data_IF_646013276405
#
_entry.id   IF_646013276405
#
_cell.length_a   1.000
_cell.length_b   1.000
_cell.length_c   1.000
_cell.angle_alpha   90.00
_cell.angle_beta   90.00
_cell.angle_gamma   90.00
#
_symmetry.space_group_name_H-M   'P 1'
#
loop_
_entity.id
_entity.type
_entity.pdbx_description
1 polymer ?
#
# COMPACT_ATOMS: atom_id res chain seq x y z
N UNK A 1 -41.77 0.87 30.44
CA UNK A 1 -41.22 1.56 29.28
C UNK A 1 -40.24 2.45 29.65
N UNK A 2 -39.06 2.75 28.92
CA UNK A 2 -38.57 1.62 27.63
C UNK A 2 -36.97 1.82 27.83
N UNK A 3 -37.07 0.66 27.85
CA UNK A 3 -35.47 0.61 28.38
C UNK A 3 -34.66 0.34 27.11
N UNK A 4 -33.92 1.87 26.17
CA UNK A 4 -33.23 1.46 25.17
C UNK A 4 -32.15 0.78 25.04
N UNK A 5 -32.01 -0.69 24.70
CA UNK A 5 -30.87 -1.59 24.52
C UNK A 5 -29.75 -0.80 23.14
N UNK A 6 -29.08 0.17 24.30
CA UNK A 6 -28.18 0.76 23.09
C UNK A 6 -27.17 -0.82 22.33
N UNK A 7 -27.07 -0.77 21.09
CA UNK A 7 -26.15 -1.89 20.57
C UNK A 7 -25.04 -0.90 21.38
N UNK A 8 -24.25 -2.11 21.48
CA UNK A 8 -22.83 -1.33 22.11
C UNK A 8 -22.01 -1.03 20.26
N UNK A 9 -21.62 0.01 21.06
CA UNK A 9 -20.68 1.17 19.83
C UNK A 9 -19.80 0.19 19.11
N UNK A 10 -19.71 -0.23 18.00
CA UNK A 10 -18.92 -1.31 17.34
C UNK A 10 -17.44 -0.87 17.44
N UNK A 11 -16.67 -1.25 17.95
CA UNK A 11 -15.09 -1.08 18.34
C UNK A 11 -14.48 -1.37 16.77
N UNK A 12 -14.33 0.02 15.93
CA UNK A 12 -13.55 0.03 14.70
C UNK A 12 -12.13 -0.09 14.62
N UNK A 13 -11.61 -0.05 15.59
CA UNK A 13 -10.05 -0.54 15.49
C UNK A 13 -9.61 -2.02 16.56
N UNK A 14 -10.78 -2.54 16.63
CA UNK A 14 -10.44 -4.09 17.16
C UNK A 14 -9.22 -4.61 16.46
N UNK A 15 -8.96 -5.44 17.09
CA UNK A 15 -7.51 -6.47 16.51
C UNK A 15 -8.26 -8.15 16.54
N UNK A 16 -9.75 -7.80 17.64
CA UNK A 16 -10.39 -9.53 17.37
C UNK A 16 -11.95 -9.68 16.75
N UNK A 17 -11.81 -9.27 15.57
CA UNK A 17 -13.25 -9.25 14.81
C UNK A 17 -13.59 -10.68 14.70
N UNK A 18 -15.07 -10.83 14.87
CA UNK A 18 -15.61 -12.34 14.69
C UNK A 18 -15.77 -12.55 13.22
N UNK A 19 -15.11 -13.37 12.73
CA UNK A 19 -15.39 -12.97 11.17
C UNK A 19 -15.95 -14.16 10.86
N UNK A 20 -16.32 -14.95 9.42
CA UNK A 20 -16.87 -16.37 9.49
C UNK A 20 -15.75 -16.81 8.85
N UNK A 21 -15.49 -18.32 8.52
CA UNK A 21 -14.88 -18.56 7.64
C UNK A 21 -14.69 -18.54 6.02
N UNK A 22 -13.56 -18.41 5.72
CA UNK A 22 -13.69 -18.54 4.06
C UNK A 22 -14.72 -19.44 3.15
N UNK A 23 -14.93 -19.30 2.19
CA UNK A 23 -15.74 -20.29 1.30
C UNK A 23 -14.59 -21.43 0.49
N UNK A 24 -13.67 -20.90 0.51
CA UNK A 24 -12.53 -21.99 -0.20
C UNK A 24 -11.34 -21.66 0.79
N UNK A 25 -10.40 -23.19 0.83
CA UNK A 25 -9.27 -22.43 1.88
C UNK A 25 -8.36 -21.75 0.90
N UNK A 26 -7.46 -20.99 1.44
CA UNK A 26 -6.92 -19.74 1.46
C UNK A 26 -5.80 -19.96 2.47
N UNK A 27 -5.82 -20.98 3.18
CA UNK A 27 -4.59 -21.09 4.18
C UNK A 27 -4.39 -22.64 4.24
N UNK A 28 -2.89 -22.83 4.75
CA UNK A 28 -1.76 -22.19 4.89
C UNK A 28 -1.19 -21.79 3.34
N UNK A 29 -1.71 -21.80 2.42
CA UNK A 29 -1.63 -21.29 1.34
C UNK A 29 -2.20 -21.32 0.06
N UNK A 30 -2.40 -20.69 -0.58
CA UNK A 30 -3.76 -20.37 -2.24
C UNK A 30 -2.83 -20.92 -3.26
N UNK A 31 -1.32 -20.92 -3.13
CA UNK A 31 -0.81 -21.33 -4.25
C UNK A 31 0.68 -21.85 -4.03
N UNK A 32 1.20 -22.74 -4.17
CA UNK A 32 2.43 -23.61 -4.11
C UNK A 32 3.19 -21.99 -4.19
N UNK A 33 3.17 -21.25 -4.97
CA UNK A 33 4.42 -19.68 -5.16
C UNK A 33 4.16 -18.84 -4.11
N UNK A 34 3.25 -18.84 -3.27
CA UNK A 34 3.02 -17.95 -2.06
C UNK A 34 3.93 -18.37 -1.19
N UNK A 35 4.58 -17.27 -0.53
CA UNK A 35 5.25 -17.46 0.90
C UNK A 35 4.34 -18.03 1.83
N UNK A 36 4.95 -18.50 2.92
CA UNK A 36 4.44 -19.40 4.15
C UNK A 36 4.36 -18.14 5.10
N UNK A 37 2.98 -18.29 5.89
CA UNK A 37 2.23 -17.47 6.59
C UNK A 37 3.01 -18.00 8.08
N UNK A 38 3.72 -16.89 8.59
CA UNK A 38 3.96 -17.01 10.33
C UNK A 38 3.47 -16.73 11.29
N UNK A 39 1.91 -16.40 11.10
CA UNK A 39 0.83 -15.46 11.65
C UNK A 39 -0.31 -16.71 11.29
N UNK A 40 -1.33 -17.17 12.85
CA UNK A 40 -1.78 -17.48 12.60
C UNK A 40 -3.62 -17.40 11.82
N UNK A 41 -4.08 -18.27 11.34
CA UNK A 41 -5.02 -18.07 10.29
C UNK A 41 -6.12 -16.83 11.48
N UNK A 42 -6.47 -17.62 12.70
CA UNK A 42 -7.31 -16.87 13.49
C UNK A 42 -6.97 -15.32 13.62
N UNK A 43 -5.42 -15.11 13.77
CA UNK A 43 -5.08 -14.11 13.75
C UNK A 43 -5.09 -12.75 12.54
N UNK A 44 -5.01 -13.73 11.97
CA UNK A 44 -4.74 -12.59 10.39
C UNK A 44 -6.46 -12.56 9.92
N UNK A 45 -7.24 -13.54 9.94
CA UNK A 45 -8.62 -13.06 10.20
C UNK A 45 -9.37 -11.73 11.04
N UNK A 46 -8.83 -11.85 11.84
CA UNK A 46 -9.98 -11.02 13.01
C UNK A 46 -9.51 -9.75 13.06
N UNK A 47 -7.76 -9.63 12.57
CA UNK A 47 -7.88 -8.40 11.97
C UNK A 47 -8.51 -7.60 10.97
N UNK A 48 -9.41 -8.39 10.58
CA UNK A 48 -10.25 -7.69 9.61
C UNK A 48 -11.30 -7.20 10.09
N UNK A 49 -11.55 -6.17 9.44
CA UNK A 49 -13.19 -5.01 10.50
C UNK A 49 -13.92 -5.13 9.49
N UNK A 50 -15.12 -5.62 9.09
CA UNK A 50 -16.21 -5.63 8.44
C UNK A 50 -16.93 -5.00 8.94
N UNK A 51 -17.70 -3.72 8.32
CA UNK A 51 -18.79 -3.54 8.43
C UNK A 51 -20.38 -4.44 8.67
N UNK A 52 -21.10 -3.97 9.81
CA UNK A 52 -22.16 -4.47 10.02
C UNK A 52 -23.16 -4.58 8.29
N UNK A 53 -22.61 -3.68 7.85
CA UNK A 53 -23.98 -3.57 6.63
C UNK A 53 -22.79 -3.70 5.18
N UNK A 54 -21.98 -4.19 5.00
CA UNK A 54 -21.11 -4.81 4.27
C UNK A 54 -21.80 -5.97 3.24
N UNK A 55 -21.99 -5.48 1.88
CA UNK A 55 -23.21 -6.04 1.25
C UNK A 55 -22.21 -7.46 0.57
N UNK A 56 -20.65 -7.64 0.94
CA UNK A 56 -20.35 -8.30 0.08
C UNK A 56 -19.79 -8.52 -1.80
N UNK A 57 -20.12 -7.06 -1.83
CA UNK A 57 -20.65 -7.14 -3.62
C UNK A 57 -22.02 -7.40 -4.33
N UNK A 58 -22.90 -7.93 -3.52
CA UNK A 58 -24.26 -8.54 -3.69
C UNK A 58 -25.74 -7.28 -4.21
N UNK A 59 -25.09 -6.09 -3.99
CA UNK A 59 -25.10 -4.84 -4.06
C UNK A 59 -24.83 -4.31 -5.54
N UNK A 60 -23.60 -4.97 -6.15
CA UNK A 60 -22.66 -4.25 -7.24
C UNK A 60 -21.56 -3.41 -6.96
N UNK A 61 -21.34 -2.95 -5.69
CA UNK A 61 -20.29 -2.14 -4.87
C UNK A 61 -19.14 -3.10 -5.04
N UNK A 62 -17.96 -2.58 -5.16
CA UNK A 62 -16.86 -3.44 -5.29
C UNK A 62 -16.32 -3.37 -3.62
N UNK A 63 -16.06 -4.33 -3.06
CA UNK A 63 -15.18 -4.00 -1.83
C UNK A 63 -13.83 -3.64 -2.39
N UNK A 64 -13.99 -2.58 -1.20
CA UNK A 64 -12.57 -1.94 -1.00
C UNK A 64 -12.11 -1.90 0.08
N UNK A 65 -10.80 -2.75 0.27
CA UNK A 65 -9.61 -3.11 1.25
C UNK A 65 -8.88 -2.09 1.50
N UNK A 66 -9.20 -1.34 2.92
CA UNK A 66 -7.93 -0.03 3.30
C UNK A 66 -6.81 -0.63 4.08
N UNK A 67 -6.29 -0.43 4.07
CA UNK A 67 -4.84 -0.74 4.63
C UNK A 67 -3.97 0.46 5.36
N UNK A 68 -3.93 0.49 6.34
CA UNK A 68 -2.96 2.07 7.34
C UNK A 68 -2.10 1.91 7.19
N UNK A 69 -1.63 3.17 7.91
CA UNK A 69 -0.19 3.70 7.80
C UNK A 69 0.36 3.30 8.96
N UNK A 70 1.64 3.72 9.42
CA UNK A 70 2.75 3.23 10.83
C UNK A 70 2.27 4.15 11.76
N UNK A 71 1.93 3.07 13.07
CA UNK A 71 1.56 3.79 13.82
C UNK A 71 -0.36 4.16 14.32
N UNK A 72 -0.66 3.45 13.07
CA UNK A 72 -2.48 3.42 12.78
C UNK A 72 -3.01 2.28 13.00
N UNK A 73 -4.04 2.13 13.30
CA UNK A 73 -5.40 1.19 12.77
C UNK A 73 -6.00 1.68 11.58
N UNK A 74 -7.04 0.65 10.45
CA UNK A 74 -7.56 1.41 9.72
C UNK A 74 -8.81 1.95 10.04
N UNK A 75 -9.30 1.51 11.33
CA UNK A 75 -10.59 2.43 11.80
C UNK A 75 -10.24 4.00 11.98
N UNK A 76 -9.57 4.07 12.64
CA UNK A 76 -8.84 5.66 13.05
C UNK A 76 -8.71 6.41 12.05
N UNK A 77 -7.60 5.27 10.82
CA UNK A 77 -6.78 6.13 9.47
C UNK A 77 -7.89 6.58 8.70
N UNK A 78 -8.84 5.97 8.73
CA UNK A 78 -10.08 6.01 7.57
C UNK A 78 -11.36 6.44 7.71
N UNK A 79 -11.83 6.38 9.47
CA UNK A 79 -12.76 7.12 9.49
C UNK A 79 -13.34 7.94 9.21
N UNK A 80 -12.36 9.15 9.30
CA UNK A 80 -13.21 10.29 9.05
C UNK A 80 -12.88 11.11 8.13
N UNK A 81 -12.65 9.80 6.44
CA UNK A 81 -12.00 10.25 5.21
C UNK A 81 -12.63 9.30 4.46
N UNK A 82 -11.64 8.08 4.35
CA UNK A 82 -12.38 7.46 2.56
C UNK A 82 -13.65 6.51 3.12
N UNK A 83 -13.19 6.20 4.50
CA UNK A 83 -14.38 5.07 4.56
C UNK A 83 -15.91 5.79 4.67
N UNK A 84 -16.09 7.46 5.22
CA UNK A 84 -17.05 7.91 4.75
C UNK A 84 -17.66 7.85 3.30
N UNK A 85 -16.81 8.20 2.23
CA UNK A 85 -16.30 8.57 1.07
C UNK A 85 -17.24 7.28 0.34
N UNK A 86 -16.52 6.50 0.85
CA UNK A 86 -16.92 5.19 0.11
C UNK A 86 -18.27 4.71 0.50
N UNK A 87 -18.82 4.78 1.64
CA UNK A 87 -20.11 4.25 2.30
C UNK A 87 -21.07 5.13 1.63
N UNK A 88 -20.59 6.52 1.47
CA UNK A 88 -21.68 7.36 0.67
C UNK A 88 -21.83 6.92 -0.68
N UNK A 89 -20.87 6.83 -1.76
CA UNK A 89 -20.54 5.91 -2.91
C UNK A 89 -21.62 5.29 -3.68
N UNK A 90 -21.73 5.36 -4.77
CA UNK A 90 -22.49 4.20 -5.39
C UNK A 90 -21.85 2.72 -5.53
N UNK A 91 -20.15 3.11 -5.50
CA UNK A 91 -19.50 2.21 -6.56
C UNK A 91 -18.78 1.34 -5.40
N UNK A 92 -18.43 1.68 -4.15
CA UNK A 92 -17.13 1.22 -3.43
C UNK A 92 -18.07 0.69 -2.02
N UNK A 93 -17.51 -0.05 -1.32
CA UNK A 93 -17.48 -0.67 -0.24
C UNK A 93 -16.46 -1.08 0.79
N UNK A 94 -16.13 0.04 2.13
CA UNK A 94 -15.18 -0.44 2.71
C UNK A 94 -15.17 -1.48 3.20
N UNK A 95 -14.03 -2.01 3.78
CA UNK A 95 -13.38 -3.12 4.82
C UNK A 95 -11.92 -2.63 5.02
N UNK A 96 -11.32 -2.34 6.40
CA UNK A 96 -10.11 -1.92 7.00
C UNK A 96 -9.30 -3.24 7.74
N UNK A 97 -8.22 -2.84 7.67
CA UNK A 97 -6.96 -4.06 8.47
C UNK A 97 -6.54 -2.70 10.04
N UNK A 98 -6.92 -3.83 10.94
CA UNK A 98 -6.78 -3.47 12.31
C UNK A 98 -5.57 -4.40 12.68
N UNK A 99 -4.11 -4.14 12.46
CA UNK A 99 -3.07 -5.39 12.00
C UNK A 99 -2.30 -4.67 13.84
N UNK A 100 -2.32 -5.82 14.40
CA UNK A 100 -1.67 -5.76 16.08
C UNK A 100 -0.72 -5.15 15.57
N UNK A 101 -0.64 -4.11 16.86
CA UNK A 101 0.87 -3.19 16.69
C UNK A 101 0.81 -1.99 16.32
N UNK A 102 -0.47 -1.72 15.35
CA UNK A 102 -0.97 -0.88 14.59
C UNK A 102 0.09 -0.38 13.43
N UNK A 103 0.74 -1.52 12.69
CA UNK A 103 2.01 -1.61 11.54
C UNK A 103 3.12 -0.79 12.35
N UNK A 104 3.07 -1.09 13.51
CA UNK A 104 5.05 -0.67 14.22
C UNK A 104 5.88 -2.22 13.98
N UNK A 105 5.30 -3.47 13.92
CA UNK A 105 5.67 -4.54 13.87
C UNK A 105 6.59 -4.87 12.69
N UNK A 106 7.57 -5.46 12.29
CA UNK A 106 8.01 -5.79 10.82
C UNK A 106 7.14 -5.78 9.69
N UNK A 107 7.22 -4.89 9.07
CA UNK A 107 6.79 -4.47 7.87
C UNK A 107 6.51 -6.15 6.79
N UNK A 108 7.47 -6.73 6.69
CA UNK A 108 6.93 -8.37 6.04
C UNK A 108 5.96 -9.15 6.94
N UNK A 109 5.98 -8.72 8.12
CA UNK A 109 5.07 -9.65 9.29
C UNK A 109 3.34 -8.77 9.46
N UNK A 110 3.73 -7.47 8.75
CA UNK A 110 2.38 -6.60 8.36
C UNK A 110 1.98 -7.14 7.33
N UNK A 111 2.52 -7.43 5.75
CA UNK A 111 2.05 -7.55 4.62
C UNK A 111 1.05 -8.96 5.16
N UNK A 112 1.20 -10.26 5.88
CA UNK A 112 1.04 -11.31 5.58
C UNK A 112 -0.58 -11.07 6.01
N UNK A 113 -0.88 -10.16 6.78
CA UNK A 113 -2.55 -9.68 6.90
C UNK A 113 -3.19 -9.27 5.80
N UNK A 114 -2.17 -8.64 5.20
CA UNK A 114 -2.84 -7.75 3.66
C UNK A 114 -3.39 -8.84 2.64
N UNK A 115 -2.14 -9.98 2.59
CA UNK A 115 -2.11 -10.91 2.08
C UNK A 115 -3.17 -11.82 2.30
N UNK A 116 -3.60 -12.45 3.21
CA UNK A 116 -4.71 -12.71 3.99
C UNK A 116 -6.05 -12.46 3.39
N UNK A 117 -6.08 -10.80 3.98
CA UNK A 117 -7.13 -10.21 3.67
C UNK A 117 -7.50 -9.82 2.46
N UNK A 118 -7.00 -9.99 1.29
CA UNK A 118 -7.14 -9.86 -0.27
C UNK A 118 -8.00 -11.20 -0.55
N UNK A 119 -7.07 -12.15 -0.21
CA UNK A 119 -7.62 -13.61 -0.20
C UNK A 119 -8.57 -13.59 0.23
N UNK A 120 -8.54 -13.45 1.67
CA UNK A 120 -10.11 -13.56 2.33
C UNK A 120 -11.57 -13.05 1.60
N UNK A 121 -10.99 -11.59 1.41
CA UNK A 121 -11.98 -10.71 0.23
C UNK A 121 -12.60 -11.60 -0.71
N UNK A 122 -11.85 -11.82 -1.79
CA UNK A 122 -11.67 -12.73 -2.92
C UNK A 122 -12.66 -13.99 -2.85
N UNK A 123 -12.67 -14.46 -1.34
CA UNK A 123 -13.07 -15.54 -1.19
C UNK A 123 -14.79 -15.45 -1.03
N UNK A 124 -15.14 -14.36 -0.03
CA UNK A 124 -16.29 -14.10 0.90
C UNK A 124 -17.26 -13.50 0.08
N UNK A 125 -16.44 -12.50 -1.34
CA UNK A 125 -17.53 -11.60 -1.92
C UNK A 125 -17.47 -12.42 -3.33
N UNK A 126 -18.83 -11.59 -3.70
CA UNK A 126 -19.29 -11.75 -5.16
C UNK A 126 -18.64 -11.05 -6.40
N UNK A 127 -17.79 -10.83 -6.05
CA UNK A 127 -17.50 -9.68 -6.89
C UNK A 127 -16.51 -10.61 -8.25
N UNK A 128 -16.08 -10.11 -9.66
CA UNK A 128 -15.25 -10.78 -10.25
C UNK A 128 -13.80 -9.81 -9.46
N UNK A 129 -13.48 -9.21 -8.15
CA UNK A 129 -12.25 -9.06 -7.67
C UNK A 129 -12.36 -7.74 -6.87
N UNK A 130 -11.29 -6.77 -5.97
CA UNK A 130 -11.40 -6.18 -5.34
C UNK A 130 -10.50 -4.99 -5.40
N UNK A 131 -10.66 -4.21 -4.87
CA UNK A 131 -9.94 -2.74 -4.76
C UNK A 131 -8.94 -2.81 -3.48
N UNK A 132 -7.89 -2.02 -3.43
CA UNK A 132 -6.97 -1.95 -2.15
C UNK A 132 -6.62 -0.75 -2.15
N UNK A 133 -7.11 0.37 -1.11
CA UNK A 133 -6.19 1.59 -0.92
C UNK A 133 -5.50 1.24 0.48
N UNK A 134 -4.41 2.15 0.32
CA UNK A 134 -3.47 1.88 1.31
C UNK A 134 -2.90 2.78 0.94
N UNK A 135 -2.06 3.14 2.62
CA UNK A 135 -1.46 5.05 3.36
C UNK A 135 -0.28 4.49 3.79
N UNK A 136 0.32 5.36 3.47
CA UNK A 136 2.00 5.39 3.87
C UNK A 136 2.46 4.22 3.71
N UNK A 137 2.97 2.96 4.75
CA UNK A 137 3.31 1.99 5.43
C UNK A 137 2.79 0.59 4.62
N UNK A 138 1.19 0.93 4.46
CA UNK A 138 0.18 0.34 4.01
C UNK A 138 0.44 0.15 2.61
N UNK A 139 0.98 1.03 2.12
CA UNK A 139 1.55 0.46 0.56
C UNK A 139 2.68 -0.01 0.24
N UNK A 140 3.56 0.16 1.19
CA UNK A 140 4.84 -1.19 1.08
C UNK A 140 4.40 -2.11 1.56
N UNK A 141 3.41 -2.49 2.32
CA UNK A 141 2.88 -3.93 3.00
C UNK A 141 2.09 -4.16 1.87
N UNK A 142 1.38 -3.52 1.27
CA UNK A 142 0.58 -4.24 0.01
C UNK A 142 1.20 -4.52 -1.38
N UNK A 143 2.34 -3.86 -1.26
CA UNK A 143 3.35 -4.29 -2.65
C UNK A 143 4.15 -5.40 -2.19
N UNK A 144 4.56 -5.98 -0.93
CA UNK A 144 5.57 -6.37 -0.61
C UNK A 144 4.02 -7.65 -0.49
N UNK A 145 2.79 -7.79 0.10
CA UNK A 145 2.20 -9.11 0.01
C UNK A 145 2.28 -9.33 -1.61
N UNK A 146 1.54 -8.80 -2.33
CA UNK A 146 1.62 -8.95 -3.67
C UNK A 146 3.10 -9.29 -4.75
N UNK A 147 4.66 -9.15 -4.29
CA UNK A 147 5.87 -9.57 -4.35
C UNK A 147 5.67 -10.94 -4.16
N UNK A 148 5.33 -11.66 -2.79
CA UNK A 148 5.53 -12.65 -2.04
C UNK A 148 4.51 -13.51 -2.25
N UNK A 149 3.29 -13.21 -1.91
CA UNK A 149 2.48 -14.03 -2.26
C UNK A 149 1.53 -13.84 -3.71
N UNK A 150 1.96 -14.01 -4.65
CA UNK A 150 1.75 -13.99 -6.51
C UNK A 150 0.01 -14.18 -6.79
N UNK A 151 -0.45 -14.89 -5.99
CA UNK A 151 -2.13 -15.69 -5.57
C UNK A 151 -3.09 -14.46 -5.45
N UNK A 152 -2.86 -13.26 -5.23
CA UNK A 152 -3.27 -12.50 -4.36
C UNK A 152 -3.11 -11.06 -5.74
N UNK A 153 -2.50 -11.87 -6.46
CA UNK A 153 -2.75 -10.19 -7.68
C UNK A 153 -4.02 -10.60 -8.21
N UNK A 154 -4.40 -11.85 -8.59
CA UNK A 154 -5.20 -11.70 -9.72
C UNK A 154 -7.44 -11.20 -8.96
N UNK A 155 -7.44 -11.18 -7.82
CA UNK A 155 -8.23 -10.38 -6.94
C UNK A 155 -7.87 -9.26 -7.06
N UNK A 156 -7.16 -8.40 -7.41
CA UNK A 156 -6.60 -7.01 -7.28
C UNK A 156 -6.94 -6.51 -8.65
N UNK A 157 -8.08 -5.85 -8.42
CA UNK A 157 -8.12 -4.89 -9.83
C UNK A 157 -7.91 -3.62 -9.96
N UNK A 158 -7.44 -3.29 -8.76
CA UNK A 158 -6.52 -1.74 -8.54
C UNK A 158 -6.03 -1.22 -7.27
N UNK A 159 -4.88 -0.87 -7.52
CA UNK A 159 -4.15 -0.84 -6.14
C UNK A 159 -3.67 0.73 -6.30
N UNK A 160 -4.75 1.90 -5.27
CA UNK A 160 -4.60 2.96 -4.96
C UNK A 160 -3.68 3.66 -3.65
N UNK A 161 -2.46 3.51 -4.22
CA UNK A 161 -1.57 4.25 -3.24
C UNK A 161 -0.97 5.13 -2.92
N UNK A 162 -1.48 5.84 -1.60
CA UNK A 162 -1.59 6.88 -0.69
C UNK A 162 -0.39 7.40 -0.10
N UNK A 163 0.33 8.66 -0.47
CA UNK A 163 1.54 8.67 -0.16
C UNK A 163 2.20 7.75 0.14
N UNK A 164 2.87 6.61 -0.69
CA UNK A 164 3.54 5.96 -0.38
C UNK A 164 5.04 5.73 -0.16
N UNK A 165 5.73 4.92 0.53
CA UNK A 165 7.26 5.00 0.52
C UNK A 165 7.96 4.03 -0.09
N UNK A 166 7.77 3.52 -1.45
CA UNK A 166 8.09 2.42 -1.88
C UNK A 166 9.76 2.14 -2.07
N UNK A 167 10.64 3.70 -1.56
CA UNK A 167 11.81 3.61 -1.66
C UNK A 167 11.99 3.43 -0.71
N UNK A 168 11.55 4.03 0.53
CA UNK A 168 12.14 4.39 1.66
C UNK A 168 11.86 5.76 1.97
N UNK A 169 12.14 7.16 2.91
CA UNK A 169 12.29 7.83 3.46
C UNK A 169 13.37 8.22 3.96
N UNK A 170 14.00 9.35 3.42
CA UNK A 170 15.26 9.78 4.33
C UNK A 170 14.92 11.28 5.40
N UNK A 171 13.60 11.13 5.82
CA UNK A 171 12.96 12.37 6.22
C UNK A 171 11.83 12.22 7.49
N UNK A 172 12.01 11.04 7.96
CA UNK A 172 11.30 10.52 9.21
C UNK A 172 11.42 10.77 10.74
N UNK A 173 11.07 12.18 10.60
CA UNK A 173 11.35 13.20 11.97
C UNK A 173 11.96 12.70 13.37
N UNK A 174 13.22 12.45 12.84
CA UNK A 174 14.74 12.38 14.01
C UNK A 174 14.11 10.88 14.40
N UNK A 175 12.79 10.17 14.35
CA UNK A 175 12.63 8.89 14.25
C UNK A 175 13.36 7.58 13.67
N UNK A 176 13.74 8.02 12.44
CA UNK A 176 14.69 7.27 11.92
C UNK A 176 16.38 7.00 12.64
N UNK A 177 16.20 5.53 12.68
CA UNK A 177 17.02 5.15 13.91
C UNK A 177 18.23 4.99 12.97
N UNK A 178 19.47 5.39 13.80
CA UNK A 178 20.54 4.67 13.19
C UNK A 178 21.13 3.84 14.08
N UNK A 179 21.99 3.14 13.27
CA UNK A 179 22.65 1.30 14.31
C UNK A 179 23.23 2.09 15.30
N UNK A 180 22.92 1.72 16.35
CA UNK A 180 23.97 2.19 17.85
C UNK A 180 23.17 3.71 18.14
N UNK A 181 22.28 4.37 17.50
CA UNK A 181 22.08 5.75 18.19
C UNK A 181 20.78 5.46 19.31
N UNK A 182 19.70 5.28 18.60
CA UNK A 182 18.71 4.65 19.30
C UNK A 182 17.95 3.56 18.59
N UNK A 183 16.92 2.83 20.13
CA UNK A 183 16.36 1.50 19.58
C UNK A 183 14.91 2.09 18.92
N UNK A 184 14.73 1.62 17.57
CA UNK A 184 13.65 2.09 16.52
C UNK A 184 12.23 0.94 16.62
N UNK A 185 10.97 1.21 16.37
CA UNK A 185 10.10 0.17 15.76
C UNK A 185 10.88 -0.52 14.83
N UNK A 186 10.24 -1.93 14.69
CA UNK A 186 10.69 -2.66 13.54
C UNK A 186 9.92 -1.73 12.14
N UNK A 187 9.12 -1.92 12.22
CA UNK A 187 8.35 -1.19 10.97
C UNK A 187 9.39 0.52 10.41
N UNK A 188 9.44 1.32 11.76
CA UNK A 188 10.16 2.46 10.91
C UNK A 188 11.75 2.02 10.57
N UNK A 189 12.58 1.33 11.43
CA UNK A 189 13.38 0.68 10.24
C UNK A 189 13.32 0.19 9.25
N UNK A 190 12.16 -0.43 8.87
CA UNK A 190 12.31 -1.05 7.63
C UNK A 190 11.50 -0.09 6.62
N UNK A 191 10.91 0.99 6.93
CA UNK A 191 10.81 2.55 6.30
C UNK A 191 12.28 3.19 5.71
N UNK A 192 13.62 3.23 6.62
CA UNK A 192 14.83 3.67 6.24
C UNK A 192 15.26 3.85 4.60
N UNK A 193 15.14 4.63 3.89
CA UNK A 193 15.68 4.33 2.68
C UNK A 193 16.71 3.73 2.05
N UNK A 194 17.87 2.84 3.24
CA UNK A 194 18.66 2.63 2.79
C UNK A 194 18.71 0.68 3.47
N UNK A 195 17.18 0.59 4.12
CA UNK A 195 16.30 -0.61 4.71
C UNK A 195 17.11 -1.68 3.81
N UNK A 196 17.29 -2.86 4.42
CA UNK A 196 17.17 -4.73 3.84
C UNK A 196 16.26 -4.78 3.06
N UNK A 197 15.16 -4.24 4.28
CA UNK A 197 13.90 -4.09 3.66
C UNK A 197 13.24 -3.98 2.12
N UNK A 198 13.92 -2.58 1.90
CA UNK A 198 13.48 -1.98 0.93
C UNK A 198 14.41 -2.22 -0.52
N UNK A 199 15.16 -2.54 -0.03
CA UNK A 199 16.33 -3.18 -0.80
C UNK A 199 15.94 -4.42 -1.76
N UNK A 200 15.33 -5.64 -0.59
CA UNK A 200 14.57 -6.86 -1.08
C UNK A 200 13.23 -6.49 -1.42
N UNK A 201 12.20 -5.52 -1.21
CA UNK A 201 11.42 -5.00 -1.76
C UNK A 201 11.42 -4.65 -3.55
N UNK A 202 12.32 -3.60 -3.42
CA UNK A 202 12.28 -3.49 -4.94
C UNK A 202 13.27 -4.04 -6.10
N UNK A 203 13.78 -5.48 -5.04
CA UNK A 203 14.65 -5.94 -6.24
C UNK A 203 13.32 -6.95 -7.20
N UNK A 204 14.27 -7.82 -8.13
CA UNK A 204 13.36 -8.66 -9.07
C UNK A 204 12.31 -7.62 -9.64
N UNK A 205 12.20 -6.51 -9.26
CA UNK A 205 11.47 -5.65 -10.63
C UNK A 205 10.06 -5.78 -9.59
N UNK A 206 10.45 -5.56 -8.21
CA UNK A 206 9.28 -5.15 -7.23
C UNK A 206 8.94 -3.58 -7.23
N UNK A 207 10.12 -2.99 -8.30
CA UNK A 207 9.77 -0.90 -8.30
C UNK A 207 9.22 -1.04 -9.33
N UNK A 208 8.20 -2.25 -9.66
CA UNK A 208 7.36 -2.04 -10.43
C UNK A 208 5.74 -2.34 -10.08
N UNK A 209 4.76 -2.11 -10.50
CA UNK A 209 3.62 -2.43 -10.30
C UNK A 209 3.47 -4.14 -10.61
N UNK A 210 2.95 -4.94 -9.45
CA UNK A 210 2.28 -5.91 -10.10
C UNK A 210 0.81 -6.04 -10.46
N UNK A 211 -0.23 -5.31 -9.75
CA UNK A 211 -1.18 -4.61 -10.17
C UNK A 211 -1.40 -3.71 -10.76
N UNK A 212 -2.93 -3.25 -11.42
CA UNK A 212 -3.31 -1.63 -11.92
C UNK A 212 -2.72 -0.84 -10.97
N UNK A 213 -2.01 0.07 -10.83
CA UNK A 213 -1.64 1.33 -9.64
C UNK A 213 -1.50 2.71 -10.15
N UNK A 214 -2.48 3.30 -9.23
CA UNK A 214 -2.53 4.55 -8.86
C UNK A 214 -1.98 5.05 -7.72
N UNK A 215 -0.66 5.81 -7.99
CA UNK A 215 0.10 6.23 -6.99
C UNK A 215 -0.16 7.54 -7.07
N UNK A 216 -0.32 7.76 -5.46
CA UNK A 216 -0.74 9.03 -5.78
C UNK A 216 0.38 10.53 -4.09
N UNK A 217 1.01 10.99 -4.27
CA UNK A 217 1.99 11.71 -3.31
C UNK A 217 1.92 13.42 -3.50
N UNK A 218 2.32 13.82 -2.71
CA UNK A 218 2.92 15.44 -2.53
C UNK A 218 4.26 15.46 -2.57
N UNK A 219 4.60 16.53 -2.97
CA UNK A 219 5.76 16.68 -3.00
C UNK A 219 6.75 17.68 -1.43
N UNK A 220 5.68 18.22 -1.22
CA UNK A 220 5.36 18.74 0.61
C UNK A 220 5.60 17.60 1.42
N UNK A 221 5.07 16.15 1.17
CA UNK A 221 4.85 15.39 2.03
C UNK A 221 6.38 15.39 3.52
N UNK A 222 5.73 15.80 4.77
CA UNK A 222 7.04 16.00 5.53
C UNK A 222 7.61 15.03 6.56
N UNK A 223 6.88 13.69 5.67
CA UNK A 223 7.24 12.70 6.31
C UNK A 223 8.28 11.51 5.99
N UNK A 224 7.89 11.56 4.30
CA UNK A 224 8.61 10.30 3.31
C UNK A 224 8.69 11.98 1.95
N UNK A 225 10.21 11.44 1.96
CA UNK A 225 10.61 12.23 1.04
C UNK A 225 12.30 11.39 0.55
N UNK A 226 12.38 11.29 -0.45
CA UNK A 226 12.09 12.54 -1.32
C UNK A 226 10.60 12.04 -2.22
N UNK A 227 9.72 13.18 -2.18
CA UNK A 227 8.29 12.80 -2.98
C UNK A 227 7.90 14.06 -4.35
N UNK A 228 9.22 14.30 -5.05
CA UNK A 228 8.85 14.33 -6.35
C UNK A 228 9.75 14.14 -7.10
N UNK A 229 8.92 13.92 -8.71
CA UNK A 229 8.96 13.39 -9.71
C UNK A 229 9.70 12.24 -10.02
N UNK A 230 10.29 11.36 -11.13
CA UNK A 230 10.56 10.24 -11.23
C UNK A 230 11.66 9.26 -9.68
N UNK A 231 11.95 10.48 -9.50
CA UNK A 231 12.68 10.23 -8.13
C UNK A 231 11.66 10.04 -6.44
N UNK A 232 10.97 10.35 -6.60
CA UNK A 232 9.28 10.23 -5.80
C UNK A 232 9.73 8.98 -4.98
N UNK A 233 9.79 8.54 -3.72
CA UNK A 233 9.71 7.07 -2.80
C UNK A 233 7.72 6.34 -4.04
N UNK A 234 7.60 7.32 -3.29
CA UNK A 234 5.86 7.05 -4.14
C UNK A 234 5.91 6.11 -5.33
N UNK A 235 6.95 6.55 -6.43
CA UNK A 235 7.03 6.67 -7.76
C UNK A 235 7.26 4.70 -7.98
N UNK A 236 6.15 4.39 -8.94
CA UNK A 236 6.36 3.07 -9.51
C UNK A 236 6.53 2.91 -10.62
N UNK A 237 7.06 1.88 -11.11
CA UNK A 237 7.53 1.57 -12.97
C UNK A 237 6.49 0.48 -13.42
N UNK A 238 6.21 0.24 -14.67
CA UNK A 238 5.04 -0.72 -15.19
C UNK A 238 5.86 -1.49 -15.87
N UNK A 239 6.85 -2.02 -15.73
CA UNK A 239 7.98 -2.80 -16.38
C UNK A 239 6.81 -4.13 -16.71
N UNK A 240 5.90 -4.44 -16.00
CA UNK A 240 4.83 -5.80 -16.46
C UNK A 240 3.89 -5.30 -17.18
N UNK A 241 3.51 -4.40 -17.80
CA UNK A 241 2.29 -3.14 -18.28
C UNK A 241 1.31 -3.78 -17.85
N UNK A 242 1.25 -4.06 -16.98
CA UNK A 242 -0.04 -3.70 -15.73
C UNK A 242 -1.23 -2.42 -15.82
N UNK A 243 -0.41 -1.21 -15.81
CA UNK A 243 -0.70 0.27 -15.95
C UNK A 243 -0.51 0.91 -14.71
N UNK A 244 -0.03 1.62 -14.61
CA UNK A 244 0.36 2.58 -13.60
C UNK A 244 0.28 4.18 -13.89
N UNK A 245 -0.41 4.92 -12.95
CA UNK A 245 -0.42 6.42 -12.54
C UNK A 245 0.78 6.84 -11.62
N UNK A 246 1.79 7.36 -11.59
CA UNK A 246 2.09 8.22 -10.96
C UNK A 246 1.82 9.47 -11.13
N UNK A 247 0.72 10.21 -9.53
CA UNK A 247 0.44 11.68 -9.54
C UNK A 247 0.95 12.35 -8.63
N UNK A 248 2.12 12.88 -9.02
CA UNK A 248 2.73 14.13 -7.75
C UNK A 248 1.04 15.09 -7.50
N UNK A 249 0.87 15.56 -6.56
CA UNK A 249 0.02 16.26 -6.47
C UNK A 249 0.08 17.85 -7.18
N UNK A 250 1.22 18.71 -7.26
CA UNK A 250 1.23 19.65 -7.23
C UNK A 250 2.23 19.96 -8.49
N UNK A 251 2.48 18.61 -9.65
CA UNK A 251 2.51 18.51 -10.80
C UNK A 251 0.84 18.87 -11.67
N UNK A 252 -0.19 18.47 -11.03
CA UNK A 252 -1.32 18.44 -11.73
C UNK A 252 -2.29 19.50 -10.84
N UNK A 253 -2.07 19.59 -9.69
CA UNK A 253 -3.27 20.68 -9.16
C UNK A 253 -2.51 22.61 -9.53
N UNK A 254 -3.29 23.55 -9.89
CA UNK A 254 -3.20 24.32 -10.18
C UNK A 254 -2.65 25.14 -8.85
N UNK A 255 -1.31 25.92 -8.71
CA UNK A 255 -1.07 26.35 -7.60
C UNK A 255 -1.92 27.29 -6.67
N UNK A 256 -2.78 28.04 -7.79
CA UNK A 256 -3.59 29.53 -7.35
C UNK A 256 -5.41 28.92 -7.10
N UNK A 257 -5.35 27.19 -6.86
CA UNK A 257 -6.52 26.49 -6.58
C UNK A 257 -6.79 26.36 -5.22
N UNK A 258 -7.87 26.54 -4.49
CA UNK A 258 -8.20 26.09 -3.27
C UNK A 258 -7.21 24.55 -2.90
N UNK A 259 -7.62 23.37 -3.70
CA UNK A 259 -6.42 22.39 -3.74
C UNK A 259 -4.83 22.22 -3.74
N UNK A 260 -4.88 23.32 -4.65
CA UNK A 260 -2.99 23.57 -5.09
C UNK A 260 -2.11 24.31 -3.58
N UNK A 261 -3.08 24.33 -2.74
CA UNK A 261 -2.19 24.78 -1.46
C UNK A 261 -0.64 24.60 -1.26
N UNK A 262 0.18 25.42 -0.92
CA UNK A 262 1.43 25.50 -0.91
C UNK A 262 2.23 23.81 -0.03
N UNK A 263 1.41 23.41 -0.10
CA UNK A 263 1.35 22.51 1.31
C UNK A 263 -0.31 21.31 1.55
N UNK A 264 0.65 20.06 1.42
CA UNK A 264 -0.11 18.98 0.83
C UNK A 264 0.83 17.97 1.97
N UNK A 265 0.42 17.70 3.87
CA UNK A 265 1.09 16.85 4.52
C UNK A 265 0.48 15.76 4.16
N UNK A 266 2.00 14.72 5.11
CA UNK A 266 1.26 13.37 4.40
C UNK A 266 0.19 12.66 4.93
N UNK A 267 -0.93 13.00 5.44
CA UNK A 267 -2.33 12.40 5.90
C UNK A 267 -3.21 13.61 5.18
N UNK A 268 -2.77 14.37 4.70
CA UNK A 268 -3.54 14.91 3.76
C UNK A 268 -4.09 14.96 2.88
N UNK A 269 -3.33 13.75 1.90
CA UNK A 269 -3.66 12.81 0.48
C UNK A 269 -5.23 12.21 0.87
N UNK A 270 -5.33 11.86 1.93
CA UNK A 270 -6.62 11.11 2.41
C UNK A 270 -7.63 12.01 2.03
N UNK A 271 -7.32 13.31 2.31
CA UNK A 271 -8.45 13.96 1.88
C UNK A 271 -9.13 14.49 0.68
N UNK A 272 -7.54 14.58 0.05
CA UNK A 272 -7.42 15.93 -0.88
C UNK A 272 -8.09 14.95 -2.28
N UNK A 273 -9.26 16.62 -2.75
CA UNK A 273 -10.26 16.23 -3.71
C UNK A 273 -9.25 15.17 -5.10
N UNK A 274 -8.24 16.03 -5.49
CA UNK A 274 -7.35 15.46 -6.62
C UNK A 274 -7.31 13.42 -6.16
N UNK A 275 -7.09 13.24 -5.04
CA UNK A 275 -6.77 11.60 -4.70
C UNK A 275 -7.77 10.93 -4.45
N UNK A 276 -8.87 11.14 -3.87
CA UNK A 276 -10.06 11.13 -4.20
C UNK A 276 -10.73 10.84 -5.80
N UNK A 277 -10.76 11.54 -6.37
CA UNK A 277 -10.97 11.50 -7.74
C UNK A 277 -10.50 10.35 -8.33
N UNK A 278 -9.54 10.14 -8.22
CA UNK A 278 -8.32 9.16 -8.98
C UNK A 278 -9.02 7.50 -8.46
N UNK A 279 -8.70 8.11 -6.85
CA UNK A 279 -9.27 6.83 -5.87
C UNK A 279 -10.65 6.38 -6.84
N UNK A 280 -11.80 7.26 -7.01
CA UNK A 280 -13.03 7.21 -7.17
C UNK A 280 -12.91 6.41 -8.57
N UNK A 281 -12.17 6.97 -9.89
CA UNK A 281 -12.10 6.39 -10.93
C UNK A 281 -11.46 5.08 -11.15
N UNK A 282 -10.60 5.09 -10.29
CA UNK A 282 -9.65 3.35 -10.27
C UNK A 282 -10.36 2.30 -10.14
N UNK A 283 -11.53 2.88 -8.66
CA UNK A 283 -12.53 1.79 -8.32
C UNK A 283 -13.63 1.30 -9.67
N UNK A 284 -14.11 2.71 -10.30
CA UNK A 284 -15.22 2.49 -11.08
C UNK A 284 -14.68 1.87 -12.57
N UNK A 285 -13.69 1.72 -12.85
CA UNK A 285 -12.94 1.60 -14.27
C UNK A 285 -11.80 0.30 -13.85
N UNK A 286 -11.88 0.04 -13.02
CA UNK A 286 -11.21 -1.14 -13.12
C UNK A 286 -9.66 -0.57 -13.77
N UNK A 287 -8.33 -0.79 -13.33
CA UNK A 287 -7.39 -0.48 -13.81
C UNK A 287 -6.56 0.67 -12.75
N UNK A 288 -5.48 1.68 -12.82
CA UNK A 288 -5.11 2.78 -12.65
C UNK A 288 -6.05 3.97 -12.71
N UNK A 289 -6.69 4.80 -11.75
CA UNK A 289 -7.14 5.83 -12.21
C UNK A 289 -6.24 7.10 -12.88
N UNK A 290 -7.28 7.39 -13.59
CA UNK A 290 -6.78 8.31 -15.18
C UNK A 290 -6.80 10.45 -15.56
N UNK A 291 -6.08 10.56 -14.70
CA UNK A 291 -6.20 11.75 -15.21
C UNK A 291 -7.19 12.80 -15.75
N UNK A 292 -6.68 11.92 -17.56
CA UNK A 292 -7.56 12.64 -18.49
C UNK A 292 -9.51 12.31 -18.47
N UNK A 293 -9.54 11.29 -17.51
CA UNK A 293 -11.19 10.80 -17.20
C UNK A 293 -11.62 11.96 -16.45
N UNK A 294 -10.82 13.15 -15.48
CA UNK A 294 -10.98 13.74 -14.53
C UNK A 294 -11.68 15.12 -14.74
N UNK A 295 -12.05 15.88 -14.37
CA UNK A 295 -12.20 17.35 -14.62
C UNK A 295 -11.99 18.11 -13.32
N UNK A 296 -10.23 18.34 -13.84
CA UNK A 296 -9.31 19.37 -13.02
C UNK A 296 -9.87 20.31 -12.80
N UNK A 297 -10.70 21.11 -13.38
CA UNK A 297 -10.93 22.53 -12.88
C UNK A 297 -11.98 22.29 -12.16
N UNK A 298 -12.70 21.84 -12.08
CA UNK A 298 -13.84 21.39 -10.81
C UNK A 298 -13.06 21.23 -9.74
N UNK A 299 -12.49 19.79 -9.60
CA UNK A 299 -12.09 19.39 -8.90
C UNK A 299 -11.11 19.57 -8.02
N UNK A 300 -9.95 20.63 -8.68
CA UNK A 300 -9.30 21.60 -7.87
C UNK A 300 -9.70 22.86 -7.59
N UNK A 301 -11.01 22.72 -7.20
CA UNK A 301 -11.76 24.18 -6.74
C UNK A 301 -12.35 24.10 -5.43
N UNK A 302 -11.59 23.10 -5.29
CA UNK A 302 -12.26 22.63 -3.74
C UNK A 302 -10.84 22.22 -2.71
N UNK A 303 -11.03 22.73 -1.47
CA UNK A 303 -9.75 22.14 -0.68
C UNK A 303 -10.33 21.33 -0.31
N UNK A 304 -10.76 20.39 -0.19
CA UNK A 304 -10.77 19.01 0.19
C UNK A 304 -11.73 18.13 -0.47
N UNK A 305 -11.70 16.75 -0.57
CA UNK A 305 -12.78 15.62 -1.33
C UNK A 305 -14.31 16.30 -1.29
N UNK A 306 -15.10 16.23 -2.32
CA UNK A 306 -16.76 16.19 -1.81
C UNK A 306 -17.00 15.88 -0.52
N UNK A 307 -18.20 15.54 0.34
CA UNK A 307 -18.09 14.80 1.47
C UNK A 307 -17.29 15.25 2.60
N UNK A 308 -16.31 15.72 2.68
CA UNK A 308 -14.93 15.70 3.73
C UNK A 308 -15.45 17.44 4.45
N UNK A 309 -15.80 17.58 5.52
CA UNK A 309 -16.15 18.45 6.11
C UNK A 309 -14.99 19.33 6.90
N UNK A 310 -14.47 20.40 7.62
CA UNK A 310 -13.49 20.94 8.43
C UNK A 310 -13.08 19.95 9.30
N UNK A 311 -14.13 19.16 10.39
CA UNK A 311 -14.00 18.60 11.54
C UNK A 311 -13.06 17.11 10.97
N UNK A 312 -13.68 16.30 9.71
CA UNK A 312 -12.85 15.34 9.16
C UNK A 312 -11.78 15.39 8.73
N UNK A 313 -11.32 16.92 8.26
CA UNK A 313 -10.26 17.12 7.75
C UNK A 313 -9.40 17.68 9.12
N UNK A 314 -9.75 18.05 10.36
CA UNK A 314 -9.12 18.03 11.25
C UNK A 314 -8.78 16.71 11.99
N UNK A 315 -9.62 15.75 12.65
CA UNK A 315 -9.69 14.45 12.56
C UNK A 315 -8.44 13.45 11.95
N UNK A 316 -8.23 13.86 10.35
CA UNK A 316 -7.33 12.88 9.43
C UNK A 316 -5.87 14.00 9.90
N UNK A 317 -5.88 15.22 9.86
CA UNK A 317 -4.46 15.88 10.53
C UNK A 317 -4.40 15.36 11.92
N UNK A 318 -4.98 14.77 12.63
CA UNK A 318 -4.48 14.77 13.94
C UNK A 318 -4.14 13.39 14.14
N UNK A 319 -3.92 12.29 12.90
CA UNK A 319 -3.57 11.30 13.06
C UNK A 319 -1.45 11.45 13.04
N UNK A 320 -0.89 11.95 12.92
CA UNK A 320 0.40 12.55 12.66
C UNK A 320 0.80 12.45 14.10
N UNK A 321 0.13 13.28 15.06
CA UNK A 321 0.48 13.49 16.87
C UNK A 321 -0.19 11.84 17.09
N UNK A 322 -1.60 11.50 16.75
CA UNK A 322 -1.60 10.01 17.32
C UNK A 322 -0.47 8.99 17.14
N UNK A 323 -0.30 8.80 15.20
CA UNK A 323 0.77 7.68 14.90
C UNK A 323 2.17 7.75 15.63
N UNK A 324 2.84 9.19 15.89
CA UNK A 324 3.75 9.70 16.48
C UNK A 324 3.95 9.00 17.67
N UNK A 325 2.96 8.93 18.38
CA UNK A 325 2.53 8.59 20.25
C UNK A 325 2.23 7.62 20.01
N UNK A 326 1.19 6.39 19.42
CA UNK A 326 1.68 5.19 19.31
C UNK A 326 3.30 4.20 18.52
N UNK A 327 4.05 5.02 17.58
CA UNK A 327 5.50 4.77 17.45
C UNK A 327 6.65 5.36 18.33
N UNK A 328 6.19 5.88 19.50
CA UNK A 328 7.35 6.14 20.37
C UNK A 328 6.83 5.23 21.79
N UNK A 329 5.95 4.96 21.83
CA UNK A 329 5.39 4.14 22.64
C UNK A 329 5.28 2.51 22.45
N UNK A 330 5.65 1.68 21.33
CA UNK A 330 5.57 1.13 21.24
C UNK A 330 6.62 0.04 21.09
N UNK A 331 6.43 -1.11 21.83
CA UNK A 331 7.45 -2.50 22.69
C UNK A 331 7.33 -3.92 22.09
N UNK A 332 8.21 -4.55 21.53
CA UNK A 332 9.92 -4.27 21.88
C UNK A 332 10.11 -2.98 20.39
N UNK A 333 11.22 -2.71 21.09
CA UNK A 333 12.62 -1.64 19.87
C UNK A 333 13.28 -2.37 19.42
N UNK A 334 13.55 -2.31 18.36
CA UNK A 334 15.11 -3.04 18.16
C UNK A 334 16.47 -2.03 17.82
N UNK A 335 17.51 -2.47 18.11
CA UNK A 335 18.63 -1.74 17.60
C UNK A 335 19.00 -1.28 16.49
N UNK A 336 18.42 -2.66 15.88
CA UNK A 336 18.56 -2.77 14.45
C UNK A 336 17.65 -3.30 13.72
N UNK A 337 17.64 -2.83 12.21
CA UNK A 337 16.96 -3.41 11.02
C UNK A 337 16.47 -5.11 11.67
N UNK A 338 15.24 -5.61 11.49
CA UNK A 338 14.82 -6.79 11.68
C UNK A 338 15.69 -7.55 10.33
N UNK A 339 15.70 -8.83 10.87
CA UNK A 339 16.20 -9.99 9.63
C UNK A 339 14.98 -10.04 9.10
N UNK A 340 15.06 -10.19 7.58
CA UNK A 340 14.06 -10.72 6.07
C UNK A 340 14.01 -11.87 6.61
N UNK A 341 12.15 -12.21 6.53
CA UNK A 341 11.35 -13.34 6.23
C UNK A 341 12.85 -14.69 5.22
N UNK A 342 13.27 -15.78 5.85
CA UNK A 342 13.06 -16.72 4.48
C UNK A 342 12.75 -16.43 3.12
N UNK A 343 11.87 -16.68 2.74
CA UNK A 343 11.18 -16.63 1.67
C UNK A 343 11.47 -15.32 1.00
N UNK A 344 11.94 -14.09 1.79
CA UNK A 344 12.58 -13.27 0.85
C UNK A 344 14.22 -13.23 0.50
N UNK A 345 14.96 -13.99 1.01
CA UNK A 345 16.07 -14.03 1.09
C UNK A 345 16.67 -15.28 0.17
N UNK A 346 15.58 -16.62 0.13
CA UNK A 346 15.69 -17.31 -0.93
C UNK A 346 15.38 -16.67 -2.40
N UNK A 347 14.63 -15.98 -2.85
CA UNK A 347 13.96 -15.11 -3.81
C UNK A 347 15.21 -14.40 -4.44
N UNK A 348 15.83 -13.39 -3.49
CA UNK A 348 17.43 -12.87 -3.45
C UNK A 348 18.06 -13.52 -4.38
N UNK A 349 18.52 -14.69 -3.64
CA UNK A 349 19.57 -16.09 -4.47
C UNK A 349 19.39 -15.89 -5.46
N UNK A 350 18.04 -16.54 -5.75
CA UNK A 350 17.60 -17.20 -7.13
C UNK A 350 17.86 -16.37 -8.18
N UNK A 351 17.38 -14.93 -7.88
CA UNK A 351 17.44 -14.08 -9.32
C UNK A 351 18.87 -13.38 -8.83
N UNK A 352 20.06 -14.01 -8.05
CA UNK A 352 21.73 -13.68 -8.32
C UNK A 352 21.91 -14.39 -9.21
N UNK A 353 21.73 -15.80 -9.12
CA UNK A 353 22.11 -17.13 -9.82
C UNK A 353 21.64 -17.10 -11.39
N UNK A 354 19.96 -16.79 -11.44
CA UNK A 354 19.44 -16.61 -12.97
C UNK A 354 20.62 -15.06 -13.28
N UNK A 355 20.70 -14.39 -12.95
CA UNK A 355 21.66 -13.29 -13.48
C UNK A 355 22.78 -13.29 -13.39
N UNK A 356 23.58 -13.76 -12.76
CA UNK A 356 24.79 -14.95 -13.18
C UNK A 356 24.64 -15.44 -14.59
N UNK A 357 23.98 -16.32 -14.41
CA UNK A 357 24.03 -17.72 -15.63
C UNK A 357 23.38 -16.13 -16.83
N UNK A 358 22.37 -15.51 -16.79
CA UNK A 358 22.35 -14.78 -18.30
C UNK A 358 23.31 -14.08 -18.87
N UNK A 359 24.79 -13.94 -17.91
CA UNK A 359 25.59 -12.56 -18.16
C UNK A 359 26.89 -14.05 -18.51
N UNK A 360 27.05 -15.34 -17.97
CA UNK A 360 27.52 -16.24 -18.59
C UNK A 360 27.25 -16.58 -20.05
N UNK A 361 26.01 -16.60 -20.74
CA UNK A 361 25.39 -17.16 -21.60
C UNK A 361 25.29 -16.07 -22.81
N UNK A 362 25.68 -14.57 -22.24
CA UNK A 362 26.08 -13.35 -23.56
C UNK A 362 27.69 -13.13 -23.33
N UNK A 363 28.43 -14.19 -23.39
CA UNK A 363 29.99 -14.58 -23.82
C UNK A 363 29.70 -13.34 -24.80
N UNK A 364 31.55 -12.84 -24.93
CA UNK A 364 31.71 -12.14 -26.42
C UNK A 364 31.15 -13.02 -27.88
N UNK A 365 30.78 -12.14 -28.56
CA UNK A 365 30.83 -12.93 -30.07
C UNK A 365 32.03 -12.89 -30.66
N UNK A 366 32.64 -14.35 -30.38
CA UNK A 366 33.65 -14.14 -31.49
C UNK A 366 33.79 -14.47 -33.25
N UNK A 367 34.47 -12.71 -33.55
CA UNK A 367 34.60 -12.03 -34.16
C UNK A 367 35.56 -13.37 -35.28
N UNK A 368 34.77 -14.07 -36.48
CA UNK A 368 35.86 -14.66 -37.21
C UNK A 368 36.13 -13.93 -38.45
N UNK A 369 36.93 -13.44 -38.58
CA UNK A 369 37.61 -12.95 -39.56
C UNK A 369 38.00 -13.78 -40.75
N UNK A 370 37.38 -13.64 -41.68
CA UNK A 370 37.76 -14.28 -42.82
C UNK A 370 38.83 -13.43 -44.00
N UNK A 371 39.86 -13.92 -43.76
CA UNK A 371 40.62 -13.51 -44.52
C UNK A 371 40.66 -14.28 -46.19
N UNK A 372 40.23 -13.58 -47.27
CA UNK A 372 40.42 -14.20 -48.77
C UNK A 372 41.37 -13.75 -49.55
N UNK A 373 42.50 -14.40 -49.74
CA UNK A 373 42.83 -14.23 -51.23
C UNK A 373 44.15 -13.53 -51.41
N UNK A 374 45.54 -14.02 -51.88
CA UNK A 374 45.28 -14.36 -53.35
C UNK A 374 47.00 -14.41 -53.28
N UNK A 375 47.39 -15.79 -53.68
CA UNK A 375 48.95 -16.41 -54.29
C UNK A 375 48.64 -16.36 -55.78
N UNK A 376 49.38 -15.88 -56.54
CA UNK A 376 50.03 -15.74 -58.33
C UNK A 376 51.12 -14.90 -57.74
N UNK A 377 52.25 -16.57 -57.70
CA UNK A 377 53.14 -16.98 -58.94
C UNK A 377 53.92 -17.95 -58.28
#
# INVERSE_FOLDING_TARGET
MLGGHGVPATDINSIDNQNPDPSTSIYPRVSERDAPYSVPESSLRAAIHIPADFQYGRDGKTPVLLVPGTGTHGGEAYAPNLTKLLRDSPFGDPVWLNIPGRMCDASARNAEYVAYAIHYLSARCSTPGIAVIAWSQGCLTTQWALKYWPSARAPVRSFVALAADFAGTVAAWALCPFPGTQPGTPAVWNQTRNAGFIKALRAGGGDSAYVPTTSIYSATDEVVQPQSGPGASAFLKDARGVGVTNCELQAHVPRASPAGGRFCSHEAVLYHPLAWALAADAIQHGGPGSLGRIDLGSVCMRGRAEGIGLVDAARTQALAAGALTRILFFSPKSWREPELPGYAVEAERVEVEEAAVGDVVKGPAVVVSQMSGLVSV
#
